data_IF_461016562004
#
_entry.id   IF_461016562004
#
_cell.length_a   1.000
_cell.length_b   1.000
_cell.length_c   1.000
_cell.angle_alpha   90.00
_cell.angle_beta   90.00
_cell.angle_gamma   90.00
#
_symmetry.space_group_name_H-M   'P 1'
#
loop_
_entity.id
_entity.type
_entity.pdbx_description
1 polymer ?
#
# COMPACT_ATOMS: atom_id res chain seq x y z
N UNK A 1 -11.56 7.76 -5.38
CA UNK A 1 -12.38 6.87 -4.32
C UNK A 1 -10.79 6.35 -3.46
N UNK A 2 -11.22 6.76 -2.47
CA UNK A 2 -10.21 6.29 -1.12
C UNK A 2 -10.81 5.65 -0.41
N UNK A 3 -9.46 5.13 -0.37
CA UNK A 3 -9.23 3.12 0.44
C UNK A 3 -8.67 4.01 2.01
N UNK A 4 -10.19 3.39 3.40
CA UNK A 4 -9.98 3.62 4.47
C UNK A 4 -10.13 2.19 4.82
N UNK A 5 -9.52 1.67 5.66
CA UNK A 5 -9.83 0.38 6.21
C UNK A 5 -9.50 0.18 7.76
N UNK A 6 -10.30 0.36 8.80
CA UNK A 6 -10.02 0.22 10.31
C UNK A 6 -9.33 -1.03 11.08
N UNK A 7 -8.50 -1.44 11.48
CA UNK A 7 -8.43 -2.66 12.50
C UNK A 7 -7.81 -1.99 14.05
N UNK A 8 -8.96 -1.80 15.10
CA UNK A 8 -9.11 -1.59 16.09
C UNK A 8 -8.98 -0.09 16.08
N UNK A 9 -8.13 1.10 17.06
CA UNK A 9 -8.18 2.30 16.43
C UNK A 9 -6.95 2.70 15.72
N UNK A 10 -6.51 1.67 14.99
CA UNK A 10 -5.05 1.67 14.42
C UNK A 10 -5.68 2.25 12.52
N UNK A 11 -6.00 3.08 12.77
CA UNK A 11 -5.98 3.89 11.14
C UNK A 11 -4.41 3.68 10.70
N UNK A 12 -3.63 3.19 9.83
CA UNK A 12 -2.47 3.41 8.58
C UNK A 12 -2.67 4.29 7.88
N UNK A 13 -2.15 5.55 8.45
CA UNK A 13 -2.12 6.72 7.46
C UNK A 13 -0.19 6.85 6.71
N UNK A 14 -0.57 6.73 5.76
CA UNK A 14 0.80 6.88 4.95
C UNK A 14 0.51 8.03 4.00
N UNK A 15 1.59 8.86 3.89
CA UNK A 15 1.31 9.98 2.59
C UNK A 15 1.65 9.22 1.23
N UNK A 16 1.38 9.27 0.04
CA UNK A 16 1.62 8.47 -0.75
C UNK A 16 3.23 8.41 -1.58
N UNK A 17 3.43 9.86 -1.71
CA UNK A 17 5.10 10.61 -1.97
C UNK A 17 5.94 9.37 -0.79
N UNK A 18 5.89 9.33 0.60
CA UNK A 18 6.93 8.21 1.07
C UNK A 18 6.65 6.86 0.70
N UNK A 19 5.52 6.13 0.24
CA UNK A 19 5.68 4.83 -0.19
C UNK A 19 6.98 4.40 -1.55
N UNK A 20 7.94 3.65 -1.52
CA UNK A 20 8.76 3.34 -1.77
C UNK A 20 9.13 2.40 -2.64
N UNK A 21 7.73 1.61 -2.50
CA UNK A 21 7.47 -0.06 -3.13
C UNK A 21 6.77 -0.61 -3.25
N UNK A 22 5.67 -1.65 -3.64
CA UNK A 22 4.94 -2.25 -3.59
C UNK A 22 5.11 -3.86 -4.41
N UNK A 23 4.47 -4.64 -3.40
CA UNK A 23 4.38 -6.01 -4.26
C UNK A 23 3.43 -7.08 -3.72
N UNK A 24 3.49 -7.79 -4.10
CA UNK A 24 2.32 -9.15 -3.90
C UNK A 24 3.63 -10.30 -2.76
N UNK A 25 2.84 -10.81 -1.94
CA UNK A 25 2.93 -12.15 -1.42
C UNK A 25 2.38 -13.80 -1.12
N UNK A 26 2.51 -14.76 -1.32
CA UNK A 26 1.33 -15.89 -1.57
C UNK A 26 0.72 -16.09 -2.60
N UNK A 27 0.52 -17.53 -2.30
CA UNK A 27 -0.33 -17.92 -3.75
C UNK A 27 -1.38 -18.82 -2.55
N UNK A 28 -1.63 -19.23 -1.80
CA UNK A 28 -2.50 -19.38 -0.86
C UNK A 28 -2.97 -18.74 0.33
N UNK A 29 -1.97 -17.52 1.19
CA UNK A 29 -1.94 -17.01 2.20
C UNK A 29 -1.85 -15.41 1.03
N UNK A 30 -2.42 -14.95 0.50
CA UNK A 30 -2.65 -14.05 -0.80
C UNK A 30 -2.70 -12.73 0.13
N UNK A 31 -1.27 -11.85 -0.09
CA UNK A 31 -1.23 -10.61 0.88
C UNK A 31 -0.98 -9.62 -0.35
N UNK A 32 -0.74 -8.37 -0.01
CA UNK A 32 -0.38 -6.99 -0.94
C UNK A 32 0.27 -6.21 0.30
N UNK A 33 1.56 -6.14 -0.07
CA UNK A 33 2.47 -5.57 1.19
C UNK A 33 3.01 -4.43 0.31
N UNK A 34 3.82 -3.65 0.60
CA UNK A 34 4.27 -2.05 0.63
C UNK A 34 5.48 -1.28 1.98
N UNK A 35 6.47 -1.04 1.27
CA UNK A 35 7.42 -0.14 2.00
C UNK A 35 7.12 1.36 2.18
N UNK A 36 7.11 1.95 3.07
CA UNK A 36 7.20 3.66 2.90
C UNK A 36 8.13 4.39 4.17
N UNK A 37 8.78 5.23 3.76
CA UNK A 37 9.23 6.14 4.69
C UNK A 37 8.81 6.73 5.72
N UNK A 38 8.78 5.88 6.96
CA UNK A 38 8.85 7.06 8.28
C UNK A 38 9.08 7.77 9.36
N UNK A 39 8.46 8.59 10.22
CA UNK A 39 9.43 9.09 11.04
C UNK A 39 10.35 8.17 11.98
N UNK A 40 10.05 6.85 11.92
CA UNK A 40 10.50 6.00 12.80
C UNK A 40 11.83 5.29 11.93
N UNK A 41 11.92 5.69 10.72
CA UNK A 41 12.65 5.17 9.46
C UNK A 41 11.36 4.19 8.54
N UNK A 42 12.03 3.36 7.48
CA UNK A 42 11.11 2.76 6.71
C UNK A 42 11.05 1.27 7.10
N UNK A 43 9.41 1.68 7.57
CA UNK A 43 8.26 0.14 7.82
C UNK A 43 7.31 -0.28 6.74
N UNK A 44 7.49 -1.42 7.03
CA UNK A 44 6.90 -2.98 5.63
C UNK A 44 5.47 -2.83 6.11
N UNK A 45 4.87 -2.74 5.30
CA UNK A 45 3.41 -2.90 5.90
C UNK A 45 2.89 -4.34 4.83
N UNK A 46 2.18 -5.16 5.50
CA UNK A 46 1.40 -6.61 4.70
C UNK A 46 0.31 -6.80 4.75
N UNK A 47 -0.46 -6.83 3.82
CA UNK A 47 -2.41 -7.45 4.38
C UNK A 47 -2.82 -8.03 3.69
N UNK A 48 -3.36 -9.31 4.14
CA UNK A 48 -4.03 -10.38 4.27
C UNK A 48 -5.24 -10.07 3.56
N UNK A 49 -4.96 -10.08 1.90
CA UNK A 49 -6.50 -9.99 0.96
C UNK A 49 -6.92 -11.32 -0.29
N UNK A 50 -7.85 -10.57 -0.48
CA UNK A 50 -8.83 -12.24 -1.40
C UNK A 50 -8.14 -12.12 -2.83
N UNK A 51 -7.17 -10.94 -3.46
CA UNK A 51 -7.17 -10.82 -4.38
C UNK A 51 -5.79 -9.83 -4.61
N UNK A 52 -4.47 -10.34 -4.00
CA UNK A 52 -3.39 -9.97 -4.22
C UNK A 52 -2.96 -9.00 -5.57
N UNK A 53 -3.35 -9.71 -6.82
CA UNK A 53 -2.75 -8.93 -7.97
C UNK A 53 -3.88 -8.50 -8.13
N UNK A 54 -4.65 -8.00 -7.99
CA UNK A 54 -5.77 -6.58 -8.26
C UNK A 54 -5.35 -5.78 -7.34
N UNK A 55 -5.23 -5.84 -5.67
CA UNK A 55 -4.49 -4.85 -5.02
C UNK A 55 -3.51 -4.01 -5.35
N UNK A 56 -2.21 -5.21 -6.26
CA UNK A 56 -0.99 -4.89 -6.56
C UNK A 56 -1.25 -3.67 -7.35
N UNK A 57 -2.28 -3.81 -8.16
CA UNK A 57 -2.40 -3.19 -9.71
C UNK A 57 -2.65 -1.61 -9.25
N UNK A 58 -4.04 -2.24 -8.12
CA UNK A 58 -4.46 -0.22 -7.80
C UNK A 58 -3.53 0.15 -6.96
N UNK A 59 -2.70 -0.28 -5.97
CA UNK A 59 -1.80 0.57 -5.67
C UNK A 59 -0.81 1.17 -7.22
N UNK A 60 -0.21 0.70 -7.71
CA UNK A 60 1.03 1.12 -8.43
C UNK A 60 0.41 1.96 -9.23
N UNK A 61 -1.22 1.81 -10.03
CA UNK A 61 -2.18 2.91 -10.64
C UNK A 61 -2.68 4.01 -9.89
N UNK A 62 -2.51 4.14 -8.86
CA UNK A 62 -2.99 4.95 -7.85
C UNK A 62 -1.10 5.83 -7.73
N UNK A 63 -0.39 5.19 -7.42
CA UNK A 63 0.99 5.94 -6.99
C UNK A 63 1.36 6.43 -7.90
N UNK A 64 1.18 5.89 -9.66
CA UNK A 64 1.28 6.55 -10.85
C UNK A 64 0.56 7.73 -11.23
N UNK A 65 -0.83 7.58 -10.96
CA UNK A 65 -1.95 8.95 -11.06
C UNK A 65 -1.15 10.04 -10.25
N UNK A 66 -1.08 9.85 -8.81
CA UNK A 66 -0.31 10.75 -7.91
C UNK A 66 0.83 11.23 -8.76
N UNK A 67 2.37 10.77 -9.02
CA UNK A 67 3.26 11.27 -9.79
C UNK A 67 2.83 12.07 -10.77
N UNK A 68 1.78 11.37 -11.25
CA UNK A 68 1.59 12.43 -12.54
C UNK A 68 0.95 13.76 -12.37
N UNK A 69 0.30 13.73 -11.25
CA UNK A 69 -0.60 14.77 -10.92
C UNK A 69 0.43 16.17 -10.12
N UNK A 70 1.41 15.33 -9.93
CA UNK A 70 2.96 16.41 -9.64
C UNK A 70 3.77 16.86 -10.49
N UNK A 71 3.51 16.63 -11.69
CA UNK A 71 4.51 17.34 -12.69
C UNK A 71 3.32 18.84 -13.71
#
# INVERSE_FOLDING_TARGET
MDFSGSIGDTILDVPLENITKVWKEGLLMKKVCFTAKTNDGEKTYKFGVFSNGSWRKTFEKTLENFLESKK
#
